data_IF_880897862149
#
_entry.id   IF_880897862149
#
_cell.length_a   1.000
_cell.length_b   1.000
_cell.length_c   1.000
_cell.angle_alpha   90.00
_cell.angle_beta   90.00
_cell.angle_gamma   90.00
#
_symmetry.space_group_name_H-M   'P 1'
#
loop_
_entity.id
_entity.type
_entity.pdbx_description
1 polymer ?
#
# COMPACT_ATOMS: atom_id res chain seq x y z
N UNK A 1 -17.86 -14.20 9.59
CA UNK A 1 -16.47 -13.81 8.59
C UNK A 1 -16.65 -13.28 7.71
N UNK A 2 -16.41 -11.62 7.46
CA UNK A 2 -17.52 -10.94 5.95
C UNK A 2 -15.99 -10.95 5.24
N UNK A 3 -16.26 -12.19 4.55
CA UNK A 3 -14.99 -12.35 3.33
C UNK A 3 -15.28 -11.16 2.60
N UNK A 4 -13.83 -10.45 2.27
CA UNK A 4 -14.34 -9.27 0.96
C UNK A 4 -14.79 -9.53 -0.21
N UNK A 5 -15.98 -8.26 0.22
CA UNK A 5 -17.14 -8.65 -0.98
C UNK A 5 -16.70 -7.84 -2.21
N UNK A 6 -15.40 -6.85 -2.61
CA UNK A 6 -15.04 -6.36 -3.65
C UNK A 6 -13.35 -7.00 -3.45
N UNK A 7 -12.75 -6.25 -4.46
CA UNK A 7 -11.16 -6.25 -5.26
C UNK A 7 -10.78 -5.61 -3.71
N UNK A 8 -11.25 -3.92 -3.55
CA UNK A 8 -10.46 -2.77 -2.83
C UNK A 8 -10.63 -3.18 -1.01
N UNK A 9 -11.39 -3.90 -0.25
CA UNK A 9 -11.80 -5.07 0.74
C UNK A 9 -10.66 -5.63 0.66
N UNK A 10 -10.18 -6.23 -0.06
CA UNK A 10 -9.02 -7.51 -0.24
C UNK A 10 -7.87 -7.04 -0.25
N UNK A 11 -7.62 -5.74 -0.61
CA UNK A 11 -6.77 -4.56 -0.46
C UNK A 11 -6.51 -3.92 0.92
N UNK A 12 -7.57 -3.56 1.50
CA UNK A 12 -7.85 -3.14 2.69
C UNK A 12 -7.58 -4.36 3.92
N UNK A 13 -7.83 -5.32 3.62
CA UNK A 13 -8.02 -6.34 4.82
C UNK A 13 -6.43 -6.64 4.85
N UNK A 14 -5.55 -6.93 3.04
CA UNK A 14 -4.30 -7.24 3.46
C UNK A 14 -3.24 -6.43 4.15
N UNK A 15 -3.87 -5.05 3.92
CA UNK A 15 -2.74 -3.78 4.60
C UNK A 15 -3.12 -3.81 5.66
N UNK A 16 -4.25 -4.02 6.39
CA UNK A 16 -4.65 -4.04 7.60
C UNK A 16 -4.10 -5.55 8.43
N UNK A 17 -4.09 -6.40 7.79
CA UNK A 17 -3.09 -7.93 8.61
C UNK A 17 -1.42 -7.87 8.19
N UNK A 18 -0.88 -6.69 7.69
CA UNK A 18 0.42 -6.29 7.49
C UNK A 18 0.73 -5.57 8.70
N UNK A 19 0.08 -4.31 8.49
CA UNK A 19 0.01 -3.65 10.10
C UNK A 19 -0.49 -4.51 10.96
N UNK A 20 -0.98 -5.14 11.28
CA UNK A 20 -0.98 -5.59 12.57
C UNK A 20 0.07 -7.08 13.13
N UNK A 21 0.82 -7.38 11.79
CA UNK A 21 2.15 -7.91 11.74
C UNK A 21 3.02 -7.01 12.18
N UNK A 22 3.66 -5.96 11.82
CA UNK A 22 4.44 -5.28 12.11
C UNK A 22 4.18 -4.96 13.13
N UNK A 23 2.94 -4.54 14.09
CA UNK A 23 2.74 -3.94 15.53
C UNK A 23 3.41 -5.12 16.50
N UNK A 24 2.82 -6.66 15.98
CA UNK A 24 3.00 -7.61 16.56
C UNK A 24 4.46 -8.04 17.33
N UNK A 25 5.23 -7.39 15.95
CA UNK A 25 6.76 -7.23 16.16
C UNK A 25 7.10 -6.10 17.05
N UNK A 26 6.25 -5.17 17.67
CA UNK A 26 7.25 -4.13 17.63
C UNK A 26 7.52 -2.69 16.95
N UNK A 27 7.97 -3.26 15.66
CA UNK A 27 7.38 -2.24 14.36
C UNK A 27 6.52 -1.90 13.99
N UNK A 28 5.75 -1.44 15.01
CA UNK A 28 4.41 -0.67 14.66
C UNK A 28 4.63 1.38 13.72
N UNK A 29 6.07 1.74 13.84
CA UNK A 29 6.06 2.80 13.39
C UNK A 29 6.63 2.72 11.65
N UNK A 30 6.35 1.54 11.43
CA UNK A 30 6.53 1.19 9.80
C UNK A 30 5.09 1.23 9.26
N UNK A 31 4.54 2.38 8.33
CA UNK A 31 3.62 2.96 8.24
C UNK A 31 3.34 2.98 6.86
N UNK A 32 4.21 3.47 5.69
CA UNK A 32 4.35 3.88 4.82
C UNK A 32 4.39 2.71 4.12
N UNK A 33 3.42 3.36 2.80
CA UNK A 33 2.49 2.64 1.89
C UNK A 33 3.71 2.92 0.44
N UNK A 34 4.54 2.44 -0.35
CA UNK A 34 5.04 2.58 -1.67
C UNK A 34 3.72 2.50 -2.35
N UNK A 35 3.28 3.08 -2.74
CA UNK A 35 2.55 3.25 -4.51
C UNK A 35 2.93 3.80 -5.78
N UNK A 36 3.31 2.96 -7.07
CA UNK A 36 3.63 3.47 -8.27
C UNK A 36 2.59 4.13 -8.45
N UNK A 37 2.38 4.99 -9.45
CA UNK A 37 1.92 6.77 -10.18
C UNK A 37 0.76 5.53 -11.02
N UNK A 38 1.70 4.22 -11.92
CA UNK A 38 0.28 3.47 -12.44
C UNK A 38 -0.77 2.87 -11.56
N UNK A 39 -0.61 2.96 -10.27
CA UNK A 39 -1.55 1.63 -9.73
C UNK A 39 -3.06 2.47 -9.52
N UNK A 40 -4.12 1.22 -10.11
CA UNK A 40 -5.40 1.38 -9.65
C UNK A 40 -6.14 2.30 -8.27
N UNK A 41 -6.83 3.48 -8.68
CA UNK A 41 -6.97 4.36 -7.45
C UNK A 41 -7.59 3.66 -6.46
N UNK A 42 -7.90 2.16 -6.31
CA UNK A 42 -8.31 1.74 -4.75
C UNK A 42 -6.81 1.48 -3.79
N UNK A 43 -6.07 1.28 -4.24
CA UNK A 43 -4.59 1.02 -3.88
C UNK A 43 -4.65 2.33 -3.18
N UNK A 44 -4.45 3.65 -3.38
CA UNK A 44 -3.81 4.56 -2.24
C UNK A 44 -5.05 4.61 -1.26
N UNK A 45 -6.31 4.75 -1.89
CA UNK A 45 -7.23 4.87 -1.33
C UNK A 45 -7.56 3.88 -0.35
N UNK A 46 -7.21 2.39 -0.01
CA UNK A 46 -7.53 1.14 0.48
C UNK A 46 -5.86 1.67 1.99
N UNK A 47 -4.75 2.29 1.09
CA UNK A 47 -3.89 2.24 2.17
C UNK A 47 -4.39 3.37 3.13
N UNK A 48 -4.60 4.69 2.50
CA UNK A 48 -5.27 6.19 3.32
C UNK A 48 -6.43 5.28 4.37
N UNK A 49 -7.24 4.76 4.35
CA UNK A 49 -8.51 4.08 5.17
C UNK A 49 -7.58 3.18 6.05
N UNK A 50 -6.57 2.28 5.98
CA UNK A 50 -5.62 1.39 6.59
C UNK A 50 -4.73 2.13 7.70
N UNK A 51 -4.61 3.47 7.45
CA UNK A 51 -4.05 4.59 8.19
C UNK A 51 -2.45 4.36 7.98
N UNK A 52 -2.19 4.32 6.45
CA UNK A 52 -0.81 4.31 6.07
C UNK A 52 -0.65 5.42 5.09
N UNK A 53 0.56 5.88 5.49
CA UNK A 53 1.50 7.19 4.88
C UNK A 53 1.41 6.82 3.09
N UNK A 54 0.80 7.42 2.36
CA UNK A 54 1.50 7.44 0.72
C UNK A 54 2.25 8.23 0.68
N UNK A 55 3.23 7.19 -0.15
CA UNK A 55 4.27 7.59 -1.04
C UNK A 55 3.81 7.12 -2.29
N UNK A 56 4.18 8.28 -3.09
CA UNK A 56 4.12 7.74 -4.70
C UNK A 56 5.25 7.61 -5.45
N UNK A 57 5.76 6.14 -5.94
CA UNK A 57 7.11 6.02 -6.17
C UNK A 57 6.90 6.57 -7.92
N UNK A 58 7.41 6.54 -8.95
CA UNK A 58 7.40 7.33 -10.16
C UNK A 58 7.21 6.16 -11.03
N UNK A 59 6.75 6.15 -12.19
CA UNK A 59 6.75 5.03 -13.21
C UNK A 59 7.84 5.82 -14.62
N UNK A 60 8.47 4.81 -15.08
CA UNK A 60 9.06 5.52 -16.67
C UNK A 60 7.81 5.84 -17.49
N UNK A 61 8.76 5.51 -18.86
CA UNK A 61 8.07 6.08 -19.67
C UNK A 61 7.05 4.67 -20.49
N UNK A 62 7.34 3.92 -20.39
CA UNK A 62 7.40 2.31 -20.74
C UNK A 62 6.39 1.68 -19.71
N UNK A 63 5.53 2.39 -18.70
CA UNK A 63 5.01 2.23 -17.18
C UNK A 63 5.42 0.98 -16.40
N UNK A 64 6.70 0.75 -16.59
CA UNK A 64 7.51 0.19 -15.19
C UNK A 64 7.57 1.15 -14.31
N UNK A 65 7.54 0.65 -12.90
CA UNK A 65 7.97 1.51 -11.92
C UNK A 65 9.66 1.59 -12.25
N UNK A 66 10.17 3.28 -11.21
CA UNK A 66 11.29 3.84 -11.57
C UNK A 66 11.91 3.49 -10.48
N UNK A 67 13.09 2.19 -10.80
CA UNK A 67 13.90 2.00 -9.44
C UNK A 67 14.80 3.41 -8.80
N UNK A 68 14.80 4.22 -9.90
CA UNK A 68 15.77 5.13 -8.89
C UNK A 68 14.82 5.83 -8.20
N UNK A 69 13.66 6.21 -8.85
CA UNK A 69 12.85 6.81 -7.77
C UNK A 69 12.90 5.95 -6.61
N UNK A 70 12.62 5.05 -6.63
CA UNK A 70 12.01 3.51 -5.82
C UNK A 70 13.52 3.47 -4.40
N UNK A 71 14.52 4.23 -4.95
CA UNK A 71 15.62 3.64 -4.38
C UNK A 71 16.38 5.15 -3.44
N UNK A 72 15.34 6.05 -3.59
CA UNK A 72 16.04 7.77 -3.56
C UNK A 72 15.47 7.86 -2.09
#
# INVERSE_FOLDING_TARGET
SLQPNAGSQGEYAGLLAIRGYHRSRGEGHRTVCLIPSSAHGTNPASAAMAGMSVVVVRCTEDGNIDMDDMSA
#
